data_IF_812546054876
#
_entry.id   IF_812546054876
#
_cell.length_a   1.000
_cell.length_b   1.000
_cell.length_c   1.000
_cell.angle_alpha   90.00
_cell.angle_beta   90.00
_cell.angle_gamma   90.00
#
_symmetry.space_group_name_H-M   'P 1'
#
loop_
_entity.id
_entity.type
_entity.pdbx_description
1 polymer ?
#
# COMPACT_ATOMS: atom_id res chain seq x y z
N UNK A 1 9.76 5.44 -23.13
CA UNK A 1 10.57 5.93 -22.30
C UNK A 1 10.15 6.26 -21.06
N UNK A 2 10.62 6.34 -19.75
CA UNK A 2 10.68 5.95 -18.71
C UNK A 2 10.61 7.42 -17.82
N UNK A 3 9.97 7.44 -16.28
CA UNK A 3 10.61 8.48 -15.43
C UNK A 3 11.43 8.07 -13.86
N UNK A 4 12.33 8.67 -14.56
CA UNK A 4 13.52 8.12 -13.06
C UNK A 4 13.63 9.82 -11.94
N UNK A 5 13.13 9.39 -10.76
CA UNK A 5 12.91 9.67 -9.76
C UNK A 5 14.50 9.88 -8.67
N UNK A 6 15.32 10.71 -8.96
CA UNK A 6 16.61 10.87 -7.92
C UNK A 6 16.46 10.59 -6.37
N UNK A 7 17.64 9.33 -5.65
CA UNK A 7 17.54 10.03 -4.12
C UNK A 7 18.13 11.38 -3.62
N UNK A 8 17.18 11.99 -2.90
CA UNK A 8 17.41 13.30 -1.93
C UNK A 8 18.77 13.44 -1.92
N UNK A 9 19.33 12.54 -1.40
CA UNK A 9 21.27 12.91 -0.56
C UNK A 9 20.88 13.26 0.47
N UNK A 10 19.70 12.33 1.49
CA UNK A 10 19.19 12.95 2.93
C UNK A 10 18.39 14.15 2.96
N UNK A 11 18.35 15.47 1.87
CA UNK A 11 17.87 16.59 1.86
C UNK A 11 16.26 16.63 1.94
N UNK A 12 15.09 16.65 2.82
CA UNK A 12 14.07 16.59 2.33
C UNK A 12 13.24 17.38 1.83
N UNK A 13 14.05 18.48 1.41
CA UNK A 13 13.53 19.76 0.05
C UNK A 13 13.73 18.96 -1.43
N UNK A 14 14.83 18.00 -1.03
CA UNK A 14 15.29 17.65 -2.76
C UNK A 14 14.71 16.23 -2.88
N UNK A 15 13.40 15.57 -2.53
CA UNK A 15 13.07 14.92 -3.02
C UNK A 15 12.52 14.74 -4.74
N UNK A 16 12.98 13.37 -5.03
CA UNK A 16 12.40 13.29 -6.29
C UNK A 16 10.96 13.03 -6.89
N UNK A 17 10.32 13.63 -7.90
CA UNK A 17 8.93 14.25 -7.72
C UNK A 17 8.71 14.02 -9.40
N UNK A 18 7.14 13.08 -9.94
CA UNK A 18 6.97 13.20 -11.09
C UNK A 18 4.95 13.56 -10.16
N UNK A 19 4.58 14.16 -11.29
CA UNK A 19 3.19 15.04 -11.65
C UNK A 19 2.50 14.63 -12.63
N UNK A 20 1.46 14.02 -12.71
CA UNK A 20 1.07 13.96 -14.08
C UNK A 20 -0.81 14.32 -13.89
N UNK A 21 -0.80 15.79 -14.70
CA UNK A 21 -2.47 16.06 -14.65
C UNK A 21 -3.56 14.89 -15.00
N UNK A 22 -4.49 14.89 -14.62
CA UNK A 22 -5.62 13.96 -14.73
C UNK A 22 -6.97 14.35 -15.16
N UNK A 23 -7.82 14.02 -16.00
CA UNK A 23 -8.96 13.87 -15.89
C UNK A 23 -10.02 12.94 -15.73
N UNK A 24 -11.18 12.97 -14.89
CA UNK A 24 -12.39 12.23 -14.64
C UNK A 24 -13.25 12.10 -15.50
N UNK A 25 -14.56 11.14 -16.14
CA UNK A 25 -14.97 11.45 -16.89
C UNK A 25 -16.39 11.63 -15.88
N UNK A 26 -15.93 10.57 -15.13
CA UNK A 26 -17.21 10.52 -13.92
C UNK A 26 -16.42 10.79 -12.34
N UNK A 27 -17.04 11.14 -11.68
CA UNK A 27 -17.10 11.95 -10.64
C UNK A 27 -17.43 10.79 -9.52
N UNK A 28 -18.16 9.99 -9.54
CA UNK A 28 -18.79 8.51 -8.64
C UNK A 28 -18.18 7.78 -8.92
N UNK A 29 -17.42 7.32 -9.49
CA UNK A 29 -16.20 6.06 -9.55
C UNK A 29 -15.12 5.98 -8.86
N UNK A 30 -15.51 5.07 -8.32
CA UNK A 30 -14.00 4.92 -7.39
C UNK A 30 -12.82 4.17 -8.06
N UNK A 31 -11.33 4.73 -7.62
CA UNK A 31 -10.22 4.28 -8.01
C UNK A 31 -9.46 3.23 -6.77
N UNK A 32 -8.91 2.64 -7.32
CA UNK A 32 -7.44 2.36 -6.79
C UNK A 32 -6.39 2.64 -6.91
N UNK A 33 -5.51 3.60 -7.01
CA UNK A 33 -4.51 3.64 -7.96
C UNK A 33 -3.15 2.86 -7.95
N UNK A 34 -2.85 2.01 -9.07
CA UNK A 34 -1.73 1.21 -8.91
C UNK A 34 -0.56 1.73 -9.90
N UNK A 35 1.02 1.58 -9.38
CA UNK A 35 1.99 2.27 -10.08
C UNK A 35 2.70 0.95 -10.12
N UNK A 36 3.62 1.32 -11.66
CA UNK A 36 3.92 0.24 -12.23
C UNK A 36 5.34 0.78 -11.79
N UNK A 37 6.45 0.13 -11.09
CA UNK A 37 8.01 0.88 -10.57
C UNK A 37 8.98 -0.38 -11.14
N UNK A 38 10.25 0.27 -10.81
CA UNK A 38 11.61 -0.66 -10.81
C UNK A 38 13.04 -0.01 -9.59
N UNK A 39 13.03 -0.72 -8.78
CA UNK A 39 14.32 -0.43 -7.82
C UNK A 39 15.20 -1.52 -7.54
N UNK A 40 16.52 -0.81 -7.12
CA UNK A 40 17.54 -2.52 -6.77
C UNK A 40 17.30 -2.44 -5.09
N UNK A 41 16.21 -1.64 -4.31
CA UNK A 41 16.39 -1.75 -2.89
C UNK A 41 14.81 -1.46 -2.66
N UNK A 42 14.60 -2.28 -1.40
CA UNK A 42 13.68 -1.21 -0.72
C UNK A 42 13.19 0.13 -0.70
N UNK A 43 12.25 0.44 -0.76
CA UNK A 43 12.18 2.20 -1.11
C UNK A 43 10.81 2.61 -0.74
N UNK A 44 10.99 3.59 -0.09
CA UNK A 44 9.53 4.19 0.77
C UNK A 44 9.49 5.34 -0.52
N UNK A 45 8.18 5.26 -0.79
CA UNK A 45 7.51 6.14 -1.76
C UNK A 45 6.39 6.66 -1.07
N UNK A 46 6.07 8.04 -1.34
CA UNK A 46 4.19 8.48 -1.18
C UNK A 46 3.65 8.36 -2.83
N UNK A 47 2.70 8.45 -2.77
CA UNK A 47 1.65 8.44 -3.61
C UNK A 47 0.48 9.70 -3.12
N UNK A 48 0.86 10.87 -4.25
CA UNK A 48 -0.57 11.62 -3.88
C UNK A 48 -1.28 12.17 -5.00
N UNK A 49 -2.73 11.80 -4.25
CA UNK A 49 -3.74 12.36 -5.55
C UNK A 49 -4.59 13.83 -4.94
N UNK A 50 -3.70 14.74 -6.04
CA UNK A 50 -4.19 16.28 -5.46
C UNK A 50 -3.10 16.55 -4.28
N UNK A 51 -3.88 17.25 -3.07
CA UNK A 51 -2.83 17.58 -1.77
C UNK A 51 -2.93 16.03 -1.20
N UNK A 52 -3.79 15.28 -1.45
CA UNK A 52 -3.93 14.16 -0.17
C UNK A 52 -2.59 13.11 -0.29
N UNK A 53 -2.08 12.49 0.69
CA UNK A 53 -1.16 11.00 0.30
C UNK A 53 -1.94 9.88 0.47
N UNK A 54 -2.55 9.21 -0.66
CA UNK A 54 -2.99 8.48 -0.48
C UNK A 54 -2.44 6.66 -0.36
N UNK A 55 -0.53 7.00 -0.28
CA UNK A 55 -0.07 5.88 -0.24
C UNK A 55 1.21 6.19 0.15
N UNK A 56 1.80 5.81 1.50
CA UNK A 56 3.41 5.87 1.94
C UNK A 56 3.91 4.96 2.60
N UNK A 57 4.70 3.91 2.23
CA UNK A 57 5.31 2.85 2.61
C UNK A 57 6.54 2.66 2.03
N UNK A 58 7.43 1.44 2.39
CA UNK A 58 8.12 0.96 1.80
C UNK A 58 7.61 0.03 0.82
N UNK A 59 8.16 -0.02 -0.56
CA UNK A 59 8.13 -0.84 -1.36
C UNK A 59 9.11 -2.03 -1.49
N UNK A 60 8.93 -3.08 -2.16
CA UNK A 60 9.94 -4.15 -1.89
C UNK A 60 10.74 -3.73 -3.50
N UNK A 61 12.54 -4.21 -3.44
CA UNK A 61 13.11 -4.27 -3.85
C UNK A 61 12.76 -5.26 -5.98
N UNK A 62 12.77 -4.76 -6.93
CA UNK A 62 12.29 -5.65 -7.92
C UNK A 62 13.35 -5.45 -9.09
N UNK A 63 14.48 -5.15 -9.06
CA UNK A 63 15.39 -5.15 -9.70
C UNK A 63 16.65 -5.60 -9.56
N UNK A 64 17.75 -5.75 -9.78
CA UNK A 64 19.71 -5.94 -9.86
C UNK A 64 19.87 -4.84 -10.12
N UNK A 65 19.22 -4.45 -11.28
CA UNK A 65 20.79 -3.29 -12.14
C UNK A 65 19.60 -2.51 -12.56
N UNK A 66 19.12 -1.06 -13.00
CA UNK A 66 18.62 -0.25 -13.10
C UNK A 66 18.79 0.40 -15.03
N UNK A 67 20.39 0.00 -15.07
CA UNK A 67 20.78 0.19 -16.35
C UNK A 67 19.93 -0.35 -17.85
N UNK A 68 19.84 -1.91 -17.23
CA UNK A 68 19.57 -2.74 -18.47
C UNK A 68 17.96 -3.62 -17.84
N UNK A 69 17.36 -2.66 -17.71
CA UNK A 69 15.83 -2.88 -17.74
C UNK A 69 15.56 -4.04 -18.37
N UNK A 70 14.82 -5.34 -17.50
CA UNK A 70 13.69 -6.37 -18.33
C UNK A 70 12.77 -6.24 -17.96
N UNK A 71 11.40 -7.13 -18.75
CA UNK A 71 10.13 -6.78 -18.26
C UNK A 71 9.93 -7.64 -17.10
N UNK A 72 10.66 -8.28 -16.23
CA UNK A 72 10.65 -9.02 -14.91
C UNK A 72 10.86 -7.79 -13.57
N UNK A 73 12.01 -6.58 -14.23
CA UNK A 73 12.64 -5.97 -13.20
C UNK A 73 11.42 -4.87 -12.92
N UNK A 74 10.27 -4.86 -13.37
CA UNK A 74 9.03 -3.89 -12.35
C UNK A 74 7.93 -4.47 -11.91
N UNK A 75 8.05 -4.30 -10.80
CA UNK A 75 7.36 -4.68 -9.87
C UNK A 75 5.65 -3.67 -9.80
N UNK A 76 4.59 -3.97 -8.86
CA UNK A 76 3.78 -2.89 -8.59
C UNK A 76 3.62 -2.81 -7.47
N UNK A 77 2.51 -1.79 -6.98
CA UNK A 77 2.31 -1.21 -5.32
C UNK A 77 0.58 -0.57 -5.42
N UNK A 78 -0.09 -0.64 -4.93
CA UNK A 78 -1.05 -0.06 -4.95
C UNK A 78 -1.76 0.50 -3.49
N UNK A 79 -2.63 1.68 -3.48
CA UNK A 79 -3.24 2.25 -2.27
C UNK A 79 -3.73 1.54 -1.92
N UNK A 80 -4.22 1.08 -0.35
CA UNK A 80 -5.24 0.29 0.29
C UNK A 80 -6.55 0.40 -1.03
N UNK A 81 -7.26 1.89 -0.32
CA UNK A 81 -8.54 2.62 -0.12
C UNK A 81 -8.90 2.56 -2.01
N UNK A 82 -10.01 2.98 -2.11
CA UNK A 82 -10.30 3.34 -3.82
C UNK A 82 -10.96 4.72 -3.02
N UNK A 83 -10.57 5.72 -4.47
CA UNK A 83 -10.92 6.84 -4.09
C UNK A 83 -12.02 7.74 -5.44
N UNK A 84 -12.82 8.82 -5.09
CA UNK A 84 -13.19 9.22 -6.63
C UNK A 84 -12.38 10.62 -6.54
N UNK A 85 -12.40 11.22 -7.95
CA UNK A 85 -11.74 12.41 -8.31
C UNK A 85 -11.72 13.58 -7.20
N UNK A 86 -13.06 13.97 -6.22
CA UNK A 86 -13.20 14.80 -5.58
C UNK A 86 -12.13 15.20 -4.99
N UNK A 87 -10.52 14.24 -4.66
CA UNK A 87 -9.09 14.28 -4.15
C UNK A 87 -8.60 15.18 -4.80
N UNK A 88 -8.67 15.31 -6.01
CA UNK A 88 -7.96 16.24 -7.09
C UNK A 88 -7.98 15.67 -8.43
N UNK A 89 -7.30 16.96 -9.53
CA UNK A 89 -6.86 16.59 -10.77
C UNK A 89 -5.61 16.15 -11.06
N UNK A 90 -4.70 15.58 -10.33
CA UNK A 90 -3.26 15.45 -10.20
C UNK A 90 -2.84 13.96 -9.45
N UNK A 91 -1.96 13.14 -10.36
CA UNK A 91 -1.52 12.05 -9.44
C UNK A 91 0.23 12.38 -9.36
N UNK A 92 0.26 11.90 -8.27
CA UNK A 92 2.06 12.02 -8.35
C UNK A 92 3.03 10.80 -7.64
N UNK A 93 4.34 10.59 -7.96
CA UNK A 93 5.14 9.91 -6.95
C UNK A 93 5.87 10.55 -6.34
N UNK A 94 6.43 10.74 -5.01
CA UNK A 94 7.68 10.98 -4.46
C UNK A 94 8.49 10.22 -3.89
N UNK A 95 10.01 10.48 -4.36
CA UNK A 95 10.81 9.21 -3.60
C UNK A 95 11.14 9.93 -2.05
N UNK A 96 11.32 9.17 -0.95
CA UNK A 96 11.56 9.59 -0.70
C UNK A 96 12.83 9.00 0.28
N UNK A 97 13.68 8.23 -0.30
CA UNK A 97 15.12 7.37 -0.56
C UNK A 97 16.01 8.60 -0.04
N UNK A 98 16.97 9.18 0.26
CA UNK A 98 18.09 9.93 0.53
C UNK A 98 19.26 8.46 -0.36
N UNK A 99 18.92 7.47 -0.44
CA UNK A 99 20.20 7.02 -0.91
C UNK A 99 20.08 6.15 -2.25
N UNK A 100 18.70 5.77 -2.60
CA UNK A 100 18.48 5.23 -3.76
C UNK A 100 17.51 5.60 -4.96
N UNK A 101 17.77 5.51 -5.95
CA UNK A 101 16.43 6.14 -7.26
C UNK A 101 15.38 5.07 -7.45
N UNK A 102 14.84 5.57 -8.00
CA UNK A 102 13.37 4.44 -8.56
C UNK A 102 12.84 5.06 -9.86
N UNK A 103 12.44 4.23 -10.99
CA UNK A 103 12.20 4.07 -12.26
C UNK A 103 10.40 3.76 -11.89
N UNK A 104 9.65 5.03 -12.33
CA UNK A 104 8.19 5.29 -12.44
C UNK A 104 7.81 5.00 -14.01
N UNK A 105 7.11 3.74 -14.35
CA UNK A 105 6.73 3.66 -16.11
C UNK A 105 5.78 4.04 -15.96
N UNK A 106 4.59 4.03 -15.38
CA UNK A 106 3.34 4.39 -15.31
C UNK A 106 2.01 4.31 -14.20
N UNK A 107 1.12 4.79 -14.37
CA UNK A 107 -0.33 5.13 -13.30
C UNK A 107 -1.07 4.26 -13.85
N UNK A 108 -1.81 3.52 -13.17
CA UNK A 108 -3.03 2.35 -13.47
C UNK A 108 -4.25 3.14 -12.36
N UNK A 109 -5.40 3.30 -13.15
CA UNK A 109 -6.04 3.72 -11.99
C UNK A 109 -7.53 2.60 -12.71
N UNK A 110 -7.63 1.81 -11.52
CA UNK A 110 -8.76 0.37 -11.17
C UNK A 110 -9.60 0.58 -10.53
N UNK A 111 -10.71 0.87 -11.23
CA UNK A 111 -12.47 0.87 -10.79
C UNK A 111 -12.65 0.13 -9.55
N UNK A 112 -12.98 0.50 -8.62
CA UNK A 112 -13.57 -0.64 -7.35
C UNK A 112 -15.20 -0.08 -7.37
N UNK A 113 -15.44 -1.32 -7.27
CA UNK A 113 -16.78 -1.20 -6.56
C UNK A 113 -16.89 -1.28 -5.13
N UNK A 114 -17.61 -0.96 -4.34
CA UNK A 114 -17.59 -1.00 -2.29
C UNK A 114 -17.26 -2.31 -1.96
N UNK A 115 -17.94 -3.65 -2.77
CA UNK A 115 -17.85 -4.62 -2.55
C UNK A 115 -16.25 -5.37 -2.24
N UNK A 116 -15.81 -5.08 -3.53
CA UNK A 116 -14.09 -5.60 -4.21
C UNK A 116 -13.58 -4.63 -3.24
N UNK A 117 -13.43 -3.41 -3.03
CA UNK A 117 -12.89 -2.51 -1.81
C UNK A 117 -12.98 -3.17 -0.47
N UNK A 118 -13.96 -3.52 0.21
CA UNK A 118 -14.36 -4.27 1.33
C UNK A 118 -13.13 -5.68 1.18
N UNK A 119 -13.54 -6.49 0.16
CA UNK A 119 -13.05 -7.89 0.40
C UNK A 119 -10.99 -7.90 0.03
N UNK A 120 -10.89 -7.10 -0.27
CA UNK A 120 -9.40 -6.61 -0.58
C UNK A 120 -9.02 -6.36 1.12
N UNK A 121 -9.82 -5.14 1.43
CA UNK A 121 -9.08 -5.09 2.92
C UNK A 121 -9.41 -6.37 3.89
N UNK A 122 -10.53 -7.03 4.02
CA UNK A 122 -10.75 -8.18 4.80
C UNK A 122 -9.67 -9.13 4.22
N UNK A 123 -9.22 -9.60 3.03
CA UNK A 123 -8.22 -10.43 2.67
C UNK A 123 -6.58 -9.94 3.51
N UNK A 124 -6.51 -8.85 3.52
CA UNK A 124 -5.23 -8.02 3.88
C UNK A 124 -5.45 -8.65 5.79
N UNK A 125 -5.96 -7.95 6.10
CA UNK A 125 -6.56 -8.00 7.98
C UNK A 125 -6.21 -9.32 8.20
N UNK A 126 -7.36 -10.48 7.27
CA UNK A 126 -6.41 -11.92 7.39
C UNK A 126 -5.65 -12.19 7.39
N UNK A 127 -5.09 -12.05 6.33
CA UNK A 127 -3.31 -12.27 6.51
C UNK A 127 -2.35 -11.93 7.55
N UNK A 128 -2.77 -10.65 7.96
CA UNK A 128 -2.06 -9.64 9.42
C UNK A 128 -2.21 -10.58 10.61
N UNK A 129 -3.51 -10.97 10.60
CA UNK A 129 -4.26 -11.94 11.72
C UNK A 129 -3.26 -13.07 11.71
N UNK A 130 -3.62 -13.76 10.93
CA UNK A 130 -3.01 -15.23 10.88
C UNK A 130 -1.64 -15.28 10.69
N UNK A 131 -0.50 -13.86 10.71
CA UNK A 131 0.56 -14.08 10.83
C UNK A 131 1.07 -13.85 12.35
N UNK A 132 0.10 -13.34 13.02
CA UNK A 132 0.31 -13.32 14.69
C UNK A 132 0.69 -14.56 14.91
N UNK A 133 0.22 -16.02 14.87
CA UNK A 133 0.18 -17.36 14.97
C UNK A 133 1.36 -17.94 14.91
N UNK A 134 1.78 -19.31 15.29
CA UNK A 134 2.79 -19.80 15.04
C UNK A 134 2.54 -21.09 14.04
N UNK A 135 1.02 -21.45 13.94
CA UNK A 135 0.53 -22.08 13.36
C UNK A 135 -1.38 -22.33 13.16
N UNK A 136 -1.64 -23.03 12.36
CA UNK A 136 -3.36 -22.55 11.35
C UNK A 136 -3.69 -23.43 13.17
N UNK A 137 -4.09 -23.52 13.99
CA UNK A 137 -4.85 -24.17 14.98
C UNK A 137 -4.68 -22.54 16.30
N UNK A 138 -3.59 -21.37 15.56
CA UNK A 138 -3.92 -20.38 16.32
C UNK A 138 -3.61 -20.26 18.08
N UNK A 139 -3.24 -21.35 18.46
CA UNK A 139 -3.27 -21.49 19.73
C UNK A 139 -1.77 -20.83 20.54
N UNK A 140 -0.75 -20.02 19.71
CA UNK A 140 0.81 -19.69 20.31
C UNK A 140 0.96 -18.60 19.34
N UNK A 141 1.54 -17.44 19.81
CA UNK A 141 2.01 -16.30 19.48
C UNK A 141 4.11 -17.10 18.34
N UNK A 142 3.88 -16.15 17.58
CA UNK A 142 5.69 -16.28 17.18
C UNK A 142 6.23 -15.29 18.48
N UNK A 143 7.36 -16.10 18.13
CA UNK A 143 8.31 -15.05 19.72
C UNK A 143 8.83 -13.82 19.19
N UNK A 144 8.77 -13.67 17.89
CA UNK A 144 9.46 -12.29 17.34
C UNK A 144 7.78 -11.08 16.97
N UNK A 145 6.89 -11.48 17.41
CA UNK A 145 5.57 -10.71 17.90
C UNK A 145 5.42 -10.29 18.98
N UNK A 146 5.63 -8.51 18.79
CA UNK A 146 5.45 -7.69 20.30
C UNK A 146 3.97 -7.32 20.71
N UNK A 147 3.88 -6.62 21.62
CA UNK A 147 2.15 -6.45 21.89
C UNK A 147 1.59 -5.65 21.35
N UNK A 148 2.83 -4.17 21.06
CA UNK A 148 2.28 -3.54 20.01
C UNK A 148 1.93 -3.58 18.14
N UNK A 149 2.91 -4.92 18.11
CA UNK A 149 2.04 -5.60 16.67
C UNK A 149 1.04 -6.10 16.80
N UNK A 150 0.43 -6.81 17.73
CA UNK A 150 -1.02 -6.79 18.19
C UNK A 150 -1.93 -5.97 18.32
N UNK A 151 -1.39 -4.64 18.30
CA UNK A 151 -2.12 -3.49 18.31
C UNK A 151 -1.95 -2.84 16.81
N UNK A 152 -1.20 -2.84 16.17
CA UNK A 152 -1.43 -2.45 14.88
C UNK A 152 -2.26 -3.01 14.30
N UNK A 153 -2.26 -4.73 13.95
CA UNK A 153 -3.41 -5.70 13.50
C UNK A 153 -4.37 -5.35 14.22
N UNK A 154 -4.66 -5.04 15.38
CA UNK A 154 -6.34 -4.60 15.78
C UNK A 154 -6.31 -3.25 15.07
N UNK A 155 -5.70 -2.48 14.90
CA UNK A 155 -6.36 -1.31 14.49
C UNK A 155 -6.70 -1.76 12.73
N UNK A 156 -6.01 -2.30 11.84
CA UNK A 156 -6.25 -3.27 10.92
C UNK A 156 -7.41 -3.64 10.45
N UNK A 157 -8.25 -4.48 11.89
CA UNK A 157 -9.33 -5.00 11.97
C UNK A 157 -10.36 -4.04 12.06
N UNK A 158 -10.22 -3.14 12.91
CA UNK A 158 -11.24 -2.01 13.12
C UNK A 158 -11.79 -1.48 11.88
N UNK A 159 -10.94 -0.97 11.01
CA UNK A 159 -11.33 -0.28 9.61
C UNK A 159 -11.44 -1.38 8.60
N UNK A 160 -12.17 -2.54 9.19
CA UNK A 160 -12.95 -3.14 8.33
C UNK A 160 -14.56 -2.87 7.99
N UNK A 161 -15.20 -2.76 6.48
CA UNK A 161 -16.53 -2.36 6.73
C UNK A 161 -17.76 -3.01 7.54
N UNK A 162 -18.31 -2.52 8.34
CA UNK A 162 -19.28 -3.27 8.89
C UNK A 162 -20.67 -3.11 7.90
N UNK A 163 -20.60 -2.95 6.51
CA UNK A 163 -21.74 -3.15 5.82
C UNK A 163 -21.38 -4.26 5.03
N UNK A 164 -20.10 -4.18 4.93
CA UNK A 164 -19.78 -5.83 3.85
C UNK A 164 -18.83 -6.83 4.53
N UNK A 165 -18.49 -6.60 5.94
CA UNK A 165 -17.44 -7.50 6.06
C UNK A 165 -17.92 -7.97 7.76
N UNK A 166 -19.06 -7.53 7.94
CA UNK A 166 -19.67 -7.78 9.58
C UNK A 166 -19.33 -8.81 10.37
N UNK A 167 -19.36 -9.80 10.00
CA UNK A 167 -19.41 -11.45 10.51
C UNK A 167 -18.08 -11.77 10.36
N UNK A 168 -17.00 -11.44 9.42
CA UNK A 168 -15.53 -11.88 9.21
C UNK A 168 -14.46 -10.32 9.82
N UNK A 169 -15.55 -9.33 10.42
CA UNK A 169 -14.74 -8.33 10.84
C UNK A 169 -14.97 -9.16 12.23
N UNK A 170 -15.96 -9.57 12.68
CA UNK A 170 -16.17 -10.01 14.01
C UNK A 170 -15.73 -11.07 14.66
N UNK A 171 -14.93 -12.01 13.75
CA UNK A 171 -14.56 -13.47 13.41
C UNK A 171 -12.78 -12.74 13.95
N UNK A 172 -12.53 -11.87 12.73
CA UNK A 172 -10.85 -11.40 12.83
C UNK A 172 -10.74 -10.61 14.51
N UNK A 173 -11.51 -9.68 14.88
CA UNK A 173 -11.60 -9.17 15.90
C UNK A 173 -11.64 -10.56 17.18
N UNK A 174 -12.19 -11.18 17.41
CA UNK A 174 -12.01 -12.31 18.59
C UNK A 174 -10.82 -13.02 18.02
N UNK A 175 -9.89 -13.58 17.18
CA UNK A 175 -8.58 -13.75 17.08
C UNK A 175 -7.80 -13.00 17.38
N UNK A 176 -7.48 -11.19 17.04
CA UNK A 176 -6.65 -10.71 17.67
C UNK A 176 -6.92 -10.34 19.26
N UNK A 177 -8.13 -10.41 19.83
CA UNK A 177 -8.14 -10.04 21.16
C UNK A 177 -7.99 -11.20 22.29
N UNK A 178 -7.77 -12.64 21.19
CA UNK A 178 -7.61 -13.83 22.19
C UNK A 178 -5.91 -13.98 21.48
N UNK A 179 -5.28 -13.56 20.56
CA UNK A 179 -3.90 -13.03 20.58
C UNK A 179 -2.87 -12.29 21.76
N UNK A 180 -4.11 -10.73 22.11
CA UNK A 180 -3.21 -10.19 23.00
C UNK A 180 -3.59 -10.46 24.42
N UNK A 181 -4.51 -11.62 24.68
CA UNK A 181 -4.43 -12.56 25.87
C UNK A 181 -3.74 -13.74 26.37
N UNK A 182 -2.56 -14.99 25.05
CA UNK A 182 -2.16 -15.28 24.65
C UNK A 182 -0.79 -14.45 25.46
#
# INVERSE_FOLDING_TARGET
>A
DIVRLNSSGNNIQNRGYIEVPIHFPSTSTRYRVRVRYASVTPIHLNVNWGNSSIFSNTVPATATSLDNLQSSDFGYFESANAFTSSLGNIVGVRNFSGTAGVIIDRFEFIPATATLEAEYNLERAQKAVNALFTSTNQLGLKTNVTDYHIDQVSNLVTYLSDEFCLDEKRELSERVKYAKRL
#
